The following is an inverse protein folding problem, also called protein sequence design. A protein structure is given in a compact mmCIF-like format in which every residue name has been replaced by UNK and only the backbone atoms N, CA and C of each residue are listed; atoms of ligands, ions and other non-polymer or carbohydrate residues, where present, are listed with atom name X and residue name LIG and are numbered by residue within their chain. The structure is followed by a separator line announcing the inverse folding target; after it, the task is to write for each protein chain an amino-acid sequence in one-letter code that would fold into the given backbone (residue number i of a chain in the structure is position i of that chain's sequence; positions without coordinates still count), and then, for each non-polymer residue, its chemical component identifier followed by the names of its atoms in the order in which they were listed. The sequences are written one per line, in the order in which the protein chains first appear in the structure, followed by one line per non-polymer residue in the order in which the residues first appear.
data_IF_554742069601
#
_entry.id   IF_554742069601
#
_cell.length_a   1.000
_cell.length_b   1.000
_cell.length_c   1.000
_cell.angle_alpha   90.00
_cell.angle_beta   90.00
_cell.angle_gamma   90.00
#
_symmetry.space_group_name_H-M   'P 1'
#
loop_
_entity.id
_entity.type
_entity.pdbx_description
1 polymer ?
#
# COMPACT_ATOMS: atom_id res chain seq x y z
N UNK A 1 56.33 83.81 54.40
CA UNK A 1 55.36 84.73 55.16
C UNK A 1 54.33 84.75 54.91
N UNK A 2 53.28 84.14 55.95
CA UNK A 2 51.59 83.97 56.54
C UNK A 2 51.00 85.44 57.16
N UNK A 3 50.10 86.26 57.48
CA UNK A 3 49.77 87.08 58.43
C UNK A 3 49.78 88.35 57.36
N UNK A 4 48.53 88.74 57.38
CA UNK A 4 47.20 88.47 57.75
C UNK A 4 45.89 89.89 57.72
N UNK A 5 44.73 89.57 57.17
CA UNK A 5 43.82 90.71 56.62
C UNK A 5 43.80 91.13 55.28
N UNK A 6 42.60 91.23 54.36
CA UNK A 6 41.53 90.80 54.98
C UNK A 6 40.53 92.03 54.33
N UNK A 7 40.00 92.08 52.78
CA UNK A 7 38.49 92.62 52.14
C UNK A 7 37.95 91.41 51.40
N UNK A 8 36.69 91.61 51.77
CA UNK A 8 35.89 90.61 51.95
C UNK A 8 35.02 90.81 50.81
N UNK A 9 35.89 90.55 48.82
CA UNK A 9 34.81 90.60 47.94
C UNK A 9 35.36 89.18 47.22
N UNK A 10 34.32 88.22 47.10
CA UNK A 10 34.52 86.89 46.05
C UNK A 10 35.36 85.69 46.43
N UNK A 11 34.46 85.27 47.75
CA UNK A 11 34.49 83.87 47.79
C UNK A 11 32.69 83.21 46.58
N UNK A 12 32.50 82.53 45.92
CA UNK A 12 31.64 81.87 45.07
C UNK A 12 32.37 82.15 43.50
N UNK A 13 33.21 81.19 42.91
CA UNK A 13 32.87 80.43 41.91
C UNK A 13 32.50 79.35 42.23
N UNK A 14 32.33 78.37 43.26
CA UNK A 14 32.42 76.93 43.86
C UNK A 14 31.13 76.73 43.51
N UNK A 15 29.47 77.50 43.23
CA UNK A 15 28.60 77.58 43.43
C UNK A 15 27.51 78.08 42.73
N UNK A 16 28.00 77.18 41.43
CA UNK A 16 26.56 78.30 40.72
C UNK A 16 26.67 76.98 39.41
N UNK A 17 25.69 75.88 39.38
CA UNK A 17 24.87 75.29 38.34
C UNK A 17 25.41 74.81 37.16
N UNK A 18 25.32 73.69 37.52
CA UNK A 18 23.86 72.59 36.27
C UNK A 18 25.24 71.60 35.93
N UNK A 19 25.80 70.67 36.32
CA UNK A 19 25.66 69.36 35.60
C UNK A 19 24.68 69.15 34.56
N UNK A 20 24.59 69.18 33.62
CA UNK A 20 23.37 68.78 32.74
C UNK A 20 23.92 67.50 33.33
N UNK A 21 22.20 66.95 33.39
CA UNK A 21 22.45 65.01 33.56
C UNK A 21 22.99 64.70 32.48
N UNK A 22 23.64 64.36 31.77
CA UNK A 22 23.76 63.85 30.80
C UNK A 22 22.95 62.19 29.75
N UNK A 23 22.17 63.06 28.91
CA UNK A 23 21.64 62.17 28.21
C UNK A 23 21.91 60.86 28.42
N UNK A 24 21.17 60.05 29.13
CA UNK A 24 21.41 58.34 28.83
C UNK A 24 20.63 57.95 28.22
N UNK A 25 20.50 58.23 26.93
CA UNK A 25 19.95 56.90 25.58
C UNK A 25 19.82 55.57 26.18
N UNK A 26 18.73 55.22 26.91
CA UNK A 26 18.17 54.19 27.45
C UNK A 26 17.74 53.30 26.13
N UNK A 27 18.97 52.21 25.48
CA UNK A 27 18.30 51.28 24.32
C UNK A 27 17.19 50.60 24.81
N UNK A 28 16.05 50.68 24.26
CA UNK A 28 15.10 49.88 24.67
C UNK A 28 15.35 48.36 23.81
N UNK A 29 15.45 47.62 24.75
CA UNK A 29 15.35 46.41 23.85
C UNK A 29 14.24 45.81 23.18
N UNK A 30 13.91 45.47 22.32
CA UNK A 30 13.25 45.44 21.59
C UNK A 30 13.54 43.82 21.42
N UNK A 31 12.55 42.94 22.65
CA UNK A 31 12.76 41.44 22.12
C UNK A 31 11.57 41.18 21.41
N UNK A 32 11.99 40.83 19.85
CA UNK A 32 11.35 40.52 19.17
C UNK A 32 10.63 39.07 19.48
N UNK A 33 9.20 38.93 18.87
CA UNK A 33 8.55 37.52 19.01
C UNK A 33 9.56 36.57 18.44
N UNK A 34 10.24 35.65 19.65
CA UNK A 34 11.10 34.39 19.34
C UNK A 34 10.04 33.73 18.01
N UNK A 35 10.53 33.32 17.39
CA UNK A 35 9.93 32.42 16.62
C UNK A 35 10.43 30.99 16.66
N UNK A 36 9.17 30.22 16.84
CA UNK A 36 9.82 28.78 17.82
C UNK A 36 11.26 28.30 16.38
N UNK A 37 11.57 27.87 17.26
CA UNK A 37 13.11 26.92 16.01
C UNK A 37 12.25 26.22 15.11
N UNK A 38 12.70 26.25 13.67
CA UNK A 38 12.17 25.74 12.23
C UNK A 38 12.31 23.85 12.50
N UNK A 39 13.34 23.22 13.38
CA UNK A 39 12.69 22.30 13.67
C UNK A 39 11.58 21.36 14.32
N UNK A 40 10.72 22.52 15.15
CA UNK A 40 9.67 22.02 15.79
C UNK A 40 8.57 22.30 15.12
N UNK A 41 8.37 23.88 14.41
CA UNK A 41 7.58 23.49 12.86
C UNK A 41 7.45 22.36 12.21
N UNK A 42 8.29 21.69 11.55
CA UNK A 42 8.46 20.97 10.93
C UNK A 42 8.00 19.63 10.79
N UNK A 43 8.56 19.13 12.51
CA UNK A 43 7.87 18.21 13.24
C UNK A 43 6.23 18.21 12.94
N UNK A 44 5.89 19.37 13.58
CA UNK A 44 4.08 19.47 13.69
C UNK A 44 3.50 19.35 12.27
N UNK A 45 4.65 19.53 11.12
CA UNK A 45 4.01 19.57 10.17
C UNK A 45 4.08 18.17 9.31
N UNK A 46 4.76 17.37 9.90
CA UNK A 46 4.66 15.79 9.72
C UNK A 46 3.98 15.11 10.27
N UNK A 47 3.59 15.54 11.30
CA UNK A 47 2.46 14.66 12.30
C UNK A 47 0.87 15.03 11.96
N UNK A 48 0.63 15.97 11.07
CA UNK A 48 -0.23 16.44 10.62
C UNK A 48 -0.53 15.50 9.21
N UNK A 49 0.62 15.11 8.29
CA UNK A 49 1.04 14.70 7.40
C UNK A 49 0.70 13.18 7.42
N UNK A 50 1.29 12.73 8.47
CA UNK A 50 1.07 11.06 8.61
C UNK A 50 -0.54 11.07 9.33
N UNK A 51 -1.00 12.13 10.35
CA UNK A 51 -2.49 12.25 10.53
C UNK A 51 -3.22 11.54 9.29
N UNK A 52 -3.25 12.79 8.16
CA UNK A 52 -4.07 12.56 7.26
C UNK A 52 -4.02 11.57 6.16
N UNK A 53 -2.25 11.09 5.96
CA UNK A 53 -2.43 9.91 5.29
C UNK A 53 -3.35 8.64 5.72
N UNK A 54 -3.00 8.52 7.59
CA UNK A 54 -3.65 7.46 7.77
C UNK A 54 -5.15 7.32 7.49
N UNK A 55 -5.51 8.71 8.15
CA UNK A 55 -7.51 9.13 7.63
C UNK A 55 -7.28 8.50 6.11
N UNK A 56 -7.08 8.90 4.97
CA UNK A 56 -7.19 8.55 3.41
C UNK A 56 -6.69 7.14 3.17
N UNK A 57 -6.30 6.53 4.31
CA UNK A 57 -5.98 5.03 4.23
C UNK A 57 -7.20 4.18 4.71
N UNK A 58 -7.61 4.86 5.64
CA UNK A 58 -8.63 3.92 6.01
C UNK A 58 -9.80 4.30 5.10
N UNK A 59 -10.19 5.66 4.47
CA UNK A 59 -10.92 5.92 3.54
C UNK A 59 -10.82 4.73 2.18
N UNK A 60 -10.04 4.67 1.69
CA UNK A 60 -8.82 3.93 0.44
C UNK A 60 -9.68 2.56 1.26
N UNK A 61 -9.16 1.80 2.42
CA UNK A 61 -10.04 0.66 2.57
C UNK A 61 -10.91 -0.01 2.14
N UNK A 62 -11.63 1.28 3.32
CA UNK A 62 -13.33 0.81 2.81
C UNK A 62 -13.80 0.66 1.29
N UNK A 63 -13.11 1.97 0.21
CA UNK A 63 -14.12 1.53 -0.89
C UNK A 63 -13.24 0.22 -2.00
N UNK A 64 -12.07 -0.02 -1.49
CA UNK A 64 -11.78 -1.49 -2.04
C UNK A 64 -12.57 -2.63 -1.77
N UNK A 65 -13.03 -2.55 -0.63
CA UNK A 65 -14.26 -3.49 0.12
C UNK A 65 -15.80 -3.86 -1.35
N UNK A 66 -15.84 -2.47 -1.47
CA UNK A 66 -17.04 -2.63 -2.74
C UNK A 66 -16.71 -3.71 -4.52
N UNK A 67 -15.55 -3.43 -4.49
CA UNK A 67 -14.79 -4.23 -5.87
C UNK A 67 -14.68 -5.46 -5.54
N UNK A 68 -14.38 -5.87 -3.95
CA UNK A 68 -13.89 -7.72 -3.85
C UNK A 68 -15.17 -8.19 -3.78
N UNK A 69 -16.49 -7.32 -3.26
CA UNK A 69 -17.71 -8.07 -2.82
C UNK A 69 -18.59 -8.63 -4.29
N UNK A 70 -18.58 -7.49 -5.40
CA UNK A 70 -18.63 -7.92 -6.38
C UNK A 70 -17.97 -8.81 -7.39
N UNK A 71 -16.81 -9.03 -7.10
CA UNK A 71 -16.32 -9.94 -7.78
C UNK A 71 -16.53 -11.42 -6.76
N UNK A 72 -16.64 -11.14 -5.70
CA UNK A 72 -16.92 -12.87 -4.78
C UNK A 72 -18.46 -13.06 -5.28
N UNK A 73 -19.21 -12.29 -5.65
CA UNK A 73 -20.83 -12.82 -6.23
C UNK A 73 -20.87 -13.30 -7.44
N UNK A 74 -19.91 -12.60 -8.12
CA UNK A 74 -19.53 -13.15 -9.69
C UNK A 74 -18.74 -14.44 -9.39
N UNK A 75 -17.72 -14.85 -9.07
CA UNK A 75 -17.08 -16.05 -8.48
C UNK A 75 -18.27 -17.01 -8.23
N UNK A 76 -18.78 -16.65 -7.11
CA UNK A 76 -19.82 -17.18 -6.63
C UNK A 76 -21.17 -18.48 -7.76
N UNK A 77 -21.44 -16.93 -8.25
CA UNK A 77 -22.35 -17.84 -9.55
C UNK A 77 -21.51 -18.17 -10.40
N UNK A 78 -20.69 -18.28 -10.92
CA UNK A 78 -19.75 -19.21 -11.65
C UNK A 78 -19.54 -20.24 -10.93
N UNK A 79 -19.06 -20.63 -9.82
CA UNK A 79 -18.22 -21.65 -8.99
C UNK A 79 -20.41 -22.79 -9.01
N UNK A 80 -21.17 -21.37 -9.02
CA UNK A 80 -22.50 -22.31 -8.78
C UNK A 80 -23.04 -22.96 -10.41
N UNK A 81 -22.40 -22.26 -11.22
CA UNK A 81 -23.04 -22.72 -12.70
C UNK A 81 -21.94 -23.91 -12.76
N UNK A 82 -20.99 -23.81 -13.23
CA UNK A 82 -19.78 -24.81 -13.13
C UNK A 82 -20.25 -26.14 -12.48
N UNK A 83 -21.06 -26.29 -10.79
CA UNK A 83 -20.88 -26.99 -10.00
C UNK A 83 -22.10 -28.05 -10.46
N UNK A 84 -23.69 -27.11 -11.46
CA UNK A 84 -24.69 -27.55 -11.76
C UNK A 84 -24.13 -28.32 -12.81
N UNK A 85 -23.50 -27.94 -13.93
CA UNK A 85 -22.92 -28.75 -14.77
C UNK A 85 -22.26 -30.06 -14.72
N UNK A 86 -21.34 -29.74 -13.97
CA UNK A 86 -20.46 -31.26 -13.32
C UNK A 86 -21.87 -32.48 -13.20
N UNK A 87 -23.34 -31.58 -12.09
CA UNK A 87 -23.67 -32.31 -11.49
C UNK A 87 -24.67 -33.18 -13.02
N UNK A 88 -25.11 -32.73 -13.96
CA UNK A 88 -25.61 -33.15 -14.85
C UNK A 88 -24.61 -34.18 -15.49
N UNK A 89 -23.62 -34.05 -15.86
CA UNK A 89 -22.49 -34.97 -16.75
C UNK A 89 -22.34 -35.69 -15.35
N UNK A 90 -22.36 -35.87 -14.44
CA UNK A 90 -22.09 -36.88 -13.18
C UNK A 90 -23.92 -37.94 -13.49
N UNK A 91 -24.38 -37.31 -13.67
CA UNK A 91 -26.06 -38.00 -14.53
C UNK A 91 -26.31 -38.78 -15.10
N UNK A 92 -25.97 -37.85 -16.36
CA UNK A 92 -25.81 -38.67 -17.90
C UNK A 92 -24.86 -39.92 -17.72
N UNK A 93 -23.65 -39.61 -17.04
CA UNK A 93 -22.86 -40.95 -17.23
C UNK A 93 -23.03 -42.04 -16.50
N UNK A 94 -23.84 -41.57 -15.25
CA UNK A 94 -24.38 -42.90 -14.70
C UNK A 94 -25.77 -43.34 -15.23
N UNK A 95 -26.76 -42.81 -16.05
CA UNK A 95 -27.82 -43.45 -17.01
C UNK A 95 -27.26 -44.17 -18.05
N UNK A 96 -25.85 -43.49 -18.88
CA UNK A 96 -25.19 -44.05 -19.77
C UNK A 96 -24.44 -45.67 -19.26
N UNK A 97 -24.15 -45.47 -17.84
CA UNK A 97 -23.68 -46.84 -17.79
C UNK A 97 -24.57 -47.93 -17.45
N UNK A 98 -25.97 -47.39 -16.88
CA UNK A 98 -27.21 -48.38 -16.27
C UNK A 98 -27.43 -48.54 -17.62
N UNK A 99 -27.82 -47.60 -18.85
CA UNK A 99 -28.43 -48.13 -19.89
C UNK A 99 -27.46 -48.81 -20.79
N UNK A 100 -26.53 -48.75 -20.90
CA UNK A 100 -25.20 -49.68 -21.75
C UNK A 100 -25.79 -51.18 -21.56
N UNK A 101 -25.95 -51.30 -20.21
CA UNK A 101 -26.56 -52.98 -20.13
C UNK A 101 -27.77 -53.47 -20.76
N UNK A 102 -28.67 -52.38 -20.51
CA UNK A 102 -29.98 -52.57 -21.19
C UNK A 102 -29.99 -52.80 -22.53
N UNK A 103 -29.71 -51.56 -23.29
CA UNK A 103 -29.66 -51.52 -24.93
C UNK A 103 -28.60 -52.48 -25.46
N UNK A 104 -27.30 -52.67 -24.79
CA UNK A 104 -26.59 -54.11 -25.57
C UNK A 104 -27.53 -54.98 -25.39
N UNK A 105 -28.21 -55.48 -24.21
CA UNK A 105 -29.16 -56.72 -24.13
C UNK A 105 -30.13 -56.64 -25.50
N UNK A 106 -30.95 -55.64 -25.99
CA UNK A 106 -31.55 -54.68 -26.62
C UNK A 106 -31.28 -55.45 -27.75
N UNK A 107 -29.70 -54.85 -28.48
CA UNK A 107 -29.02 -55.16 -29.80
C UNK A 107 -28.85 -56.70 -29.87
N UNK A 108 -28.67 -57.30 -28.61
CA UNK A 108 -28.39 -58.65 -29.17
C UNK A 108 -27.17 -59.63 -28.32
N UNK A 109 -26.39 -58.42 -27.93
CA UNK A 109 -25.41 -58.90 -27.25
C UNK A 109 -24.94 -59.48 -25.90
N UNK A 110 -24.87 -60.56 -25.39
CA UNK A 110 -25.17 -61.31 -24.56
C UNK A 110 -23.68 -60.98 -23.55
N UNK A 111 -23.40 -60.79 -22.48
CA UNK A 111 -22.12 -61.03 -21.66
C UNK A 111 -21.57 -62.24 -22.14
N UNK A 112 -20.04 -62.48 -22.05
CA UNK A 112 -19.20 -63.62 -22.46
C UNK A 112 -19.07 -63.90 -21.04
N UNK A 113 -19.65 -65.26 -20.39
CA UNK A 113 -20.33 -65.98 -19.49
C UNK A 113 -18.40 -66.92 -19.33
N UNK A 114 -17.81 -66.86 -19.92
CA UNK A 114 -16.72 -68.14 -19.61
C UNK A 114 -15.40 -67.39 -20.81
N UNK A 115 -14.75 -66.18 -20.81
CA UNK A 115 -14.03 -65.77 -21.84
C UNK A 115 -13.02 -65.05 -21.05
N UNK A 116 -11.81 -65.53 -20.76
CA UNK A 116 -10.56 -64.79 -20.13
C UNK A 116 -10.34 -63.26 -20.89
N UNK A 117 -10.51 -62.14 -20.00
CA UNK A 117 -10.46 -60.75 -20.78
C UNK A 117 -9.03 -60.46 -21.69
N UNK A 118 -9.21 -60.33 -22.36
CA UNK A 118 -8.01 -60.05 -23.63
C UNK A 118 -7.85 -58.70 -23.47
N UNK A 119 -6.63 -58.79 -22.48
CA UNK A 119 -5.95 -57.65 -22.23
C UNK A 119 -5.01 -57.33 -23.46
N UNK A 120 -5.53 -56.67 -24.41
CA UNK A 120 -4.27 -55.60 -25.62
C UNK A 120 -3.83 -54.72 -25.20
N UNK A 121 -2.30 -55.08 -24.48
CA UNK A 121 -1.26 -54.20 -24.49
C UNK A 121 -1.39 -53.10 -25.10
N UNK A 122 -1.69 -51.78 -24.98
CA UNK A 122 -1.90 -50.59 -25.31
C UNK A 122 0.01 -50.68 -25.82
N UNK A 123 0.10 -50.42 -27.06
CA UNK A 123 1.60 -50.43 -27.54
C UNK A 123 1.79 -48.59 -27.20
N UNK A 124 2.38 -48.25 -26.70
CA UNK A 124 3.02 -46.65 -26.68
C UNK A 124 3.14 -45.74 -27.71
N UNK A 125 2.29 -45.22 -27.96
CA UNK A 125 2.13 -44.03 -29.15
C UNK A 125 3.89 -43.52 -28.98
N UNK A 126 4.64 -43.62 -29.49
CA UNK A 126 5.76 -43.20 -29.73
C UNK A 126 5.46 -41.52 -29.41
N UNK A 127 6.27 -40.94 -28.89
CA UNK A 127 6.23 -39.80 -28.95
C UNK A 127 7.15 -39.14 -29.79
N UNK A 128 5.83 -38.60 -30.86
CA UNK A 128 6.95 -37.89 -32.07
C UNK A 128 7.52 -36.43 -31.42
N UNK A 129 8.85 -36.66 -31.65
CA UNK A 129 9.88 -35.16 -31.17
C UNK A 129 9.93 -35.15 -33.06
N UNK A 130 8.64 -33.80 -32.95
CA UNK A 130 8.84 -32.97 -34.22
C UNK A 130 9.78 -32.07 -33.62
N UNK A 131 11.17 -32.69 -34.73
CA UNK A 131 12.03 -31.51 -34.51
C UNK A 131 12.02 -30.83 -35.91
N UNK A 132 11.40 -29.69 -35.51
CA UNK A 132 11.02 -28.81 -37.01
C UNK A 132 13.08 -27.77 -36.77
N UNK A 133 13.71 -28.56 -37.68
CA UNK A 133 15.34 -28.00 -38.27
C UNK A 133 14.27 -26.52 -38.79
N UNK A 134 15.13 -25.33 -38.19
CA UNK A 134 15.17 -23.73 -38.61
C UNK A 134 16.66 -23.76 -38.47
N UNK A 135 17.16 -23.95 -39.90
CA UNK A 135 18.41 -23.77 -40.89
C UNK A 135 18.81 -21.82 -40.43
N UNK A 136 19.21 -21.54 -39.84
CA UNK A 136 20.24 -20.50 -39.95
C UNK A 136 20.38 -19.50 -39.87
N UNK A 137 20.85 -18.21 -38.60
CA UNK A 137 22.08 -17.33 -39.12
C UNK A 137 22.40 -16.40 -38.02
N UNK A 138 23.39 -16.85 -37.09
CA UNK A 138 23.99 -16.38 -36.00
C UNK A 138 25.57 -16.27 -36.05
N UNK A 139 25.99 -15.49 -37.06
CA UNK A 139 27.49 -15.78 -37.25
C UNK A 139 28.33 -14.32 -36.85
N UNK A 140 28.63 -13.54 -35.92
CA UNK A 140 29.11 -12.25 -35.45
C UNK A 140 29.21 -11.70 -35.43
#
# INVERSE_FOLDING_TARGET
MAYTRGNLAVKEQTQTKRTSPGYREKTMVVTRRTSLPTKEKLLYLLTVIVCVMVASLIIWQNANIYGLNKEYQQAERAIKSAKAEINKLVVLKQQLEVGIRNEAKKLGYQEPIDQPVINVERTPIASGTVNSDVKGNAKK
#
